data_IF_266041482696
#
_entry.id   IF_266041482696
#
_cell.length_a   1.000
_cell.length_b   1.000
_cell.length_c   1.000
_cell.angle_alpha   90.00
_cell.angle_beta   90.00
_cell.angle_gamma   90.00
#
_symmetry.space_group_name_H-M   'P 1'
#
loop_
_entity.id
_entity.type
_entity.pdbx_description
1 polymer ?
#
# COMPACT_ATOMS: atom_id res chain seq x y z
N UNK A 1 28.06 7.67 35.29
CA UNK A 1 26.05 7.20 34.69
C UNK A 1 26.18 7.22 33.25
N UNK A 2 26.53 6.59 32.36
CA UNK A 2 25.76 5.40 31.98
C UNK A 2 24.81 4.69 31.47
N UNK A 3 24.32 5.65 29.92
CA UNK A 3 23.83 5.02 29.38
C UNK A 3 22.48 4.00 29.45
N UNK A 4 21.18 4.18 29.96
CA UNK A 4 20.11 3.22 29.27
C UNK A 4 19.08 3.38 28.34
N UNK A 5 19.61 2.98 27.43
CA UNK A 5 18.51 3.10 26.06
C UNK A 5 19.26 2.41 25.19
N UNK A 6 19.16 0.68 24.88
CA UNK A 6 18.91 0.04 24.03
C UNK A 6 18.69 -1.14 24.26
N UNK A 7 17.32 -1.59 23.76
CA UNK A 7 16.91 -3.13 23.84
C UNK A 7 15.12 -2.84 23.98
N UNK A 8 15.42 -2.25 22.23
CA UNK A 8 13.62 -2.47 21.61
C UNK A 8 14.35 -3.80 21.30
N UNK A 9 13.46 -4.86 21.60
CA UNK A 9 13.47 -6.16 21.34
C UNK A 9 13.68 -6.12 19.57
N UNK A 10 14.75 -6.74 18.58
CA UNK A 10 14.76 -7.20 17.57
C UNK A 10 13.53 -8.08 16.91
N UNK A 11 12.63 -8.88 17.99
CA UNK A 11 11.86 -9.61 17.95
C UNK A 11 10.09 -8.60 17.93
N UNK A 12 10.16 -7.95 18.07
CA UNK A 12 8.90 -6.50 18.21
C UNK A 12 9.16 -6.38 15.96
N UNK A 13 10.36 -6.31 15.73
CA UNK A 13 10.48 -5.88 13.97
C UNK A 13 10.36 -7.01 13.28
N UNK A 14 10.00 -8.18 13.89
CA UNK A 14 10.20 -9.37 12.63
C UNK A 14 8.53 -9.80 13.20
N UNK A 15 7.14 -9.24 13.69
CA UNK A 15 6.29 -9.38 13.65
C UNK A 15 5.71 -8.79 12.89
N UNK A 16 6.02 -7.74 12.61
CA UNK A 16 5.27 -6.61 11.64
C UNK A 16 5.26 -7.04 9.76
N UNK A 17 6.07 -8.20 9.60
CA UNK A 17 6.52 -8.75 8.34
C UNK A 17 5.52 -9.84 8.16
N UNK A 18 4.86 -10.21 9.00
CA UNK A 18 3.91 -11.95 9.16
C UNK A 18 2.37 -11.46 8.56
N UNK A 19 1.78 -9.80 8.53
CA UNK A 19 0.04 -10.24 8.35
C UNK A 19 -0.38 -9.18 7.03
N UNK A 20 1.00 -9.20 5.80
CA UNK A 20 0.69 -8.87 4.38
C UNK A 20 0.31 -9.64 3.48
N UNK A 21 0.62 -10.82 3.80
CA UNK A 21 0.52 -12.07 3.10
C UNK A 21 -0.85 -13.07 3.01
N UNK A 22 -1.86 -11.95 3.03
CA UNK A 22 -3.32 -12.93 3.30
C UNK A 22 -4.53 -12.16 1.82
N UNK A 23 -3.49 -11.84 0.49
CA UNK A 23 -4.30 -11.42 -0.46
C UNK A 23 -3.56 -11.83 -1.49
N UNK A 24 -2.92 -12.60 -1.69
CA UNK A 24 -2.44 -12.94 -3.21
C UNK A 24 -3.63 -13.90 -3.53
N UNK A 25 -4.35 -13.65 -4.51
CA UNK A 25 -5.66 -14.49 -5.76
C UNK A 25 -4.86 -15.51 -5.42
N UNK A 26 -5.40 -17.24 -5.11
CA UNK A 26 -5.19 -18.47 -5.54
C UNK A 26 -4.75 -18.15 -6.86
N UNK A 27 -3.47 -18.51 -7.35
CA UNK A 27 -3.06 -18.52 -9.18
C UNK A 27 -3.74 -19.82 -9.23
N UNK A 28 -5.09 -19.80 -9.87
CA UNK A 28 -5.62 -21.12 -10.11
C UNK A 28 -4.76 -21.59 -11.32
N UNK A 29 -3.83 -22.14 -10.76
CA UNK A 29 -2.96 -23.32 -12.10
C UNK A 29 -4.25 -24.26 -12.87
N UNK A 30 -4.63 -23.44 -13.92
CA UNK A 30 -5.64 -24.21 -14.77
C UNK A 30 -4.65 -25.60 -15.14
N UNK A 31 -4.13 -26.38 -14.80
CA UNK A 31 -3.59 -27.33 -15.67
C UNK A 31 -4.35 -27.81 -16.35
N UNK A 32 -4.85 -27.19 -17.35
CA UNK A 32 -4.99 -27.21 -18.50
C UNK A 32 -4.46 -27.49 -19.83
N UNK A 33 -3.34 -28.41 -19.94
CA UNK A 33 -2.61 -29.01 -20.56
C UNK A 33 -3.71 -28.68 -21.59
N UNK A 34 -3.14 -28.32 -23.34
CA UNK A 34 -3.66 -27.83 -24.58
C UNK A 34 -4.19 -29.57 -24.67
N UNK A 35 -5.32 -29.86 -24.55
CA UNK A 35 -5.68 -31.00 -25.28
C UNK A 35 -5.86 -30.78 -27.07
N UNK A 36 -4.98 -31.28 -27.64
CA UNK A 36 -5.55 -30.72 -28.83
C UNK A 36 -7.22 -31.25 -29.34
N UNK A 37 -7.72 -30.36 -29.22
CA UNK A 37 -8.73 -29.75 -30.35
C UNK A 37 -8.84 -30.43 -31.53
N UNK A 38 -8.99 -31.58 -31.78
CA UNK A 38 -9.53 -32.83 -33.01
C UNK A 38 -10.99 -31.66 -33.47
N UNK A 39 -11.02 -31.48 -34.34
CA UNK A 39 -12.47 -30.69 -34.62
C UNK A 39 -13.41 -31.81 -34.63
N UNK A 40 -14.62 -31.61 -33.45
CA UNK A 40 -15.64 -32.29 -33.95
C UNK A 40 -16.45 -31.88 -35.04
N UNK A 41 -15.75 -32.62 -35.90
CA UNK A 41 -16.69 -33.19 -36.87
C UNK A 41 -17.63 -34.52 -36.64
N UNK A 42 -18.57 -34.64 -36.04
CA UNK A 42 -19.61 -35.56 -35.98
C UNK A 42 -19.78 -36.59 -36.66
N UNK A 43 -19.22 -37.71 -36.53
CA UNK A 43 -19.73 -39.08 -37.24
C UNK A 43 -19.38 -40.35 -36.27
N UNK A 44 -20.00 -40.92 -35.11
CA UNK A 44 -20.28 -42.13 -35.03
C UNK A 44 -20.66 -43.55 -36.06
N UNK A 45 -20.11 -44.34 -36.24
CA UNK A 45 -20.09 -45.87 -35.90
C UNK A 45 -18.81 -46.18 -34.57
N UNK A 46 -19.39 -46.88 -33.28
CA UNK A 46 -19.95 -48.09 -33.72
C UNK A 46 -18.87 -49.43 -33.95
N UNK A 47 -18.20 -49.46 -32.98
CA UNK A 47 -17.46 -51.03 -32.69
C UNK A 47 -17.92 -52.23 -33.73
N UNK A 48 -17.29 -52.68 -34.40
CA UNK A 48 -17.12 -53.83 -35.43
C UNK A 48 -16.97 -54.01 -36.72
N UNK A 49 -15.71 -54.56 -36.95
CA UNK A 49 -15.78 -55.08 -38.72
C UNK A 49 -14.67 -55.80 -38.74
N UNK A 50 -14.46 -56.57 -39.09
CA UNK A 50 -13.32 -57.24 -40.05
C UNK A 50 -13.73 -56.90 -41.47
N UNK A 51 -12.40 -55.81 -41.69
CA UNK A 51 -12.62 -55.25 -42.82
C UNK A 51 -11.43 -55.51 -43.54
N UNK A 52 -11.49 -56.50 -44.11
CA UNK A 52 -10.99 -57.27 -45.48
C UNK A 52 -10.52 -55.91 -46.75
N UNK A 53 -10.01 -54.21 -46.17
CA UNK A 53 -10.21 -53.64 -47.34
C UNK A 53 -8.91 -54.07 -48.87
N UNK A 54 -9.39 -54.58 -49.62
CA UNK A 54 -9.14 -54.75 -50.99
C UNK A 54 -9.01 -53.45 -51.70
N UNK A 55 -8.18 -52.44 -52.14
CA UNK A 55 -7.93 -52.05 -53.33
C UNK A 55 -6.46 -51.40 -53.38
N UNK A 56 -5.64 -52.49 -54.38
CA UNK A 56 -4.78 -52.09 -55.32
C UNK A 56 -3.62 -51.35 -55.50
N UNK A 57 -2.37 -52.31 -55.24
CA UNK A 57 -1.34 -52.19 -55.69
C UNK A 57 -0.19 -52.81 -55.07
N UNK A 58 0.60 -53.93 -55.64
CA UNK A 58 1.08 -54.99 -55.81
C UNK A 58 1.40 -55.95 -54.89
N UNK A 59 2.19 -56.91 -55.20
CA UNK A 59 2.02 -58.04 -54.46
C UNK A 59 2.54 -58.26 -53.48
N UNK A 60 2.12 -58.36 -52.31
CA UNK A 60 2.62 -58.19 -50.59
C UNK A 60 2.88 -59.76 -50.46
N UNK A 61 3.68 -60.11 -49.92
CA UNK A 61 4.05 -61.78 -49.36
C UNK A 61 3.77 -61.26 -48.15
N UNK A 62 3.40 -61.78 -46.95
CA UNK A 62 3.01 -61.88 -45.33
C UNK A 62 4.66 -61.28 -44.72
N UNK A 63 5.46 -61.43 -45.51
CA UNK A 63 7.01 -60.44 -45.31
C UNK A 63 7.13 -59.17 -45.50
N UNK A 64 6.36 -58.95 -46.85
CA UNK A 64 6.08 -57.32 -47.01
C UNK A 64 5.59 -56.24 -46.49
N UNK A 65 4.74 -56.96 -45.52
CA UNK A 65 3.55 -56.18 -44.95
C UNK A 65 4.01 -56.16 -43.69
N UNK A 66 5.02 -57.08 -42.86
CA UNK A 66 5.28 -56.72 -41.91
C UNK A 66 6.67 -55.67 -41.35
N UNK A 67 7.36 -55.82 -42.79
CA UNK A 67 8.26 -55.25 -43.05
C UNK A 67 8.00 -53.32 -43.02
N UNK A 68 6.93 -53.18 -43.60
CA UNK A 68 6.17 -52.21 -44.16
C UNK A 68 5.60 -51.57 -42.42
N UNK A 69 4.85 -52.50 -41.85
CA UNK A 69 4.17 -52.52 -40.71
C UNK A 69 5.98 -51.87 -39.44
N UNK A 70 6.83 -52.61 -39.55
CA UNK A 70 7.83 -51.93 -38.90
C UNK A 70 8.27 -50.83 -39.38
N UNK A 71 8.53 -50.24 -40.47
CA UNK A 71 9.13 -49.10 -40.88
C UNK A 71 7.91 -48.37 -40.97
N UNK A 72 6.28 -48.24 -40.22
CA UNK A 72 5.52 -47.40 -40.13
C UNK A 72 6.01 -46.89 -38.58
N UNK A 73 6.10 -48.11 -38.01
CA UNK A 73 6.39 -47.88 -36.47
C UNK A 73 7.80 -47.19 -36.19
N UNK A 74 9.08 -47.52 -37.32
CA UNK A 74 10.03 -46.47 -36.93
C UNK A 74 9.87 -45.69 -37.23
N UNK A 75 8.68 -44.62 -38.10
CA UNK A 75 8.76 -43.54 -38.70
C UNK A 75 7.84 -42.64 -37.65
N UNK A 76 6.63 -43.35 -37.03
CA UNK A 76 6.06 -43.12 -35.95
C UNK A 76 6.74 -42.42 -34.93
N UNK A 77 7.85 -43.66 -34.29
CA UNK A 77 8.64 -42.87 -33.14
C UNK A 77 9.96 -42.16 -33.44
N UNK A 78 9.65 -42.07 -34.67
CA UNK A 78 10.80 -40.49 -35.14
C UNK A 78 10.09 -39.43 -34.68
N UNK A 79 8.48 -39.37 -35.68
CA UNK A 79 7.43 -38.21 -35.80
C UNK A 79 7.77 -37.72 -34.20
N UNK A 80 6.95 -39.09 -33.34
CA UNK A 80 6.89 -38.58 -31.64
C UNK A 80 8.16 -37.96 -31.30
N UNK A 81 9.79 -38.41 -31.42
CA UNK A 81 10.84 -37.86 -30.85
C UNK A 81 10.75 -36.40 -30.98
N UNK A 82 10.43 -36.07 -32.53
CA UNK A 82 10.70 -34.76 -32.85
C UNK A 82 9.74 -33.65 -31.86
N UNK A 83 8.69 -34.50 -31.74
CA UNK A 83 7.11 -33.57 -31.34
C UNK A 83 7.62 -33.52 -30.01
N UNK A 84 8.44 -34.35 -29.31
CA UNK A 84 8.73 -34.05 -27.92
C UNK A 84 9.99 -33.64 -27.59
N UNK A 85 10.95 -32.87 -28.76
CA UNK A 85 11.41 -32.31 -29.02
C UNK A 85 11.60 -30.38 -28.68
N UNK A 86 10.36 -30.99 -29.97
CA UNK A 86 9.69 -28.98 -29.91
C UNK A 86 8.83 -29.14 -28.87
N UNK A 87 7.82 -29.77 -28.53
CA UNK A 87 7.19 -29.42 -26.92
C UNK A 87 8.30 -29.00 -25.42
N UNK A 88 9.87 -29.34 -25.14
CA UNK A 88 10.66 -29.65 -24.70
C UNK A 88 11.58 -27.73 -24.98
N UNK A 89 11.47 -27.87 -26.19
CA UNK A 89 12.14 -26.56 -26.59
C UNK A 89 11.24 -25.27 -26.23
N UNK A 90 9.81 -25.61 -26.63
CA UNK A 90 8.66 -24.47 -26.52
C UNK A 90 8.98 -24.30 -24.69
N UNK A 91 8.89 -25.26 -24.05
CA UNK A 91 8.87 -25.54 -22.66
C UNK A 91 10.05 -24.40 -22.03
N UNK A 92 10.98 -25.22 -22.35
CA UNK A 92 12.14 -24.12 -22.01
C UNK A 92 12.04 -22.14 -22.59
N UNK A 93 11.57 -21.84 -23.79
CA UNK A 93 11.36 -20.73 -24.56
C UNK A 93 10.52 -20.14 -23.00
N UNK A 94 9.33 -20.58 -22.74
CA UNK A 94 8.06 -19.91 -21.81
C UNK A 94 8.64 -19.91 -20.17
N UNK A 95 9.65 -20.76 -20.07
CA UNK A 95 9.95 -20.90 -18.20
C UNK A 95 11.02 -19.38 -18.68
N UNK A 96 12.35 -19.40 -19.88
CA UNK A 96 12.60 -17.60 -19.89
C UNK A 96 11.82 -17.03 -19.96
N UNK A 97 10.76 -16.81 -20.78
CA UNK A 97 10.06 -15.70 -20.78
C UNK A 97 9.26 -15.21 -19.39
N UNK A 98 8.91 -16.49 -18.80
CA UNK A 98 8.37 -16.35 -17.25
C UNK A 98 9.37 -15.56 -16.01
N UNK A 99 10.65 -16.14 -16.51
CA UNK A 99 12.01 -15.38 -15.30
C UNK A 99 12.09 -13.86 -15.31
N UNK A 100 11.93 -13.73 -17.19
CA UNK A 100 12.43 -12.21 -17.50
C UNK A 100 11.37 -11.83 -16.65
N UNK A 101 9.79 -11.99 -17.29
CA UNK A 101 8.82 -11.35 -16.77
C UNK A 101 9.04 -10.98 -15.01
N UNK A 102 8.76 -11.77 -14.50
CA UNK A 102 9.36 -12.02 -12.87
C UNK A 102 10.89 -10.68 -12.46
N UNK A 103 11.36 -10.80 -12.99
CA UNK A 103 12.95 -10.32 -13.22
C UNK A 103 12.22 -8.56 -13.64
N UNK A 104 11.97 -8.33 -14.81
CA UNK A 104 10.89 -7.35 -15.21
C UNK A 104 10.18 -6.39 -13.69
N UNK A 105 8.97 -7.83 -13.37
CA UNK A 105 8.39 -6.81 -12.32
C UNK A 105 8.88 -6.57 -10.87
N UNK A 106 9.71 -7.27 -10.56
CA UNK A 106 11.06 -6.92 -9.27
C UNK A 106 11.38 -5.84 -9.45
N UNK A 107 12.18 -5.37 -11.02
CA UNK A 107 12.69 -4.28 -10.87
C UNK A 107 11.74 -2.98 -11.10
N UNK A 108 10.74 -2.79 -11.78
CA UNK A 108 9.76 -1.90 -11.20
C UNK A 108 9.05 -1.68 -9.82
N UNK A 109 9.33 -2.60 -9.09
CA UNK A 109 8.37 -2.95 -7.66
C UNK A 109 9.49 -1.66 -7.20
N UNK A 110 10.88 -2.37 -7.03
CA UNK A 110 11.70 -1.83 -6.44
C UNK A 110 12.22 -0.25 -6.44
N UNK A 111 11.76 0.01 -7.93
CA UNK A 111 11.89 1.27 -8.37
C UNK A 111 11.01 2.68 -8.17
N UNK A 112 9.51 2.05 -8.02
CA UNK A 112 8.12 2.36 -7.37
C UNK A 112 8.48 2.62 -5.92
N UNK A 113 9.10 1.38 -5.63
CA UNK A 113 9.73 2.06 -3.76
C UNK A 113 10.44 3.11 -3.75
N UNK A 114 11.49 3.27 -4.46
CA UNK A 114 12.12 4.27 -4.27
C UNK A 114 11.64 5.57 -4.73
N UNK A 115 11.58 5.46 -5.66
CA UNK A 115 10.32 6.91 -5.99
C UNK A 115 9.17 7.33 -5.02
N UNK A 116 8.84 6.25 -4.73
CA UNK A 116 7.78 6.53 -2.99
C UNK A 116 8.61 7.01 -2.14
N UNK A 117 9.18 6.66 -1.90
CA UNK A 117 10.13 7.12 -1.01
C UNK A 117 10.76 8.36 -1.11
N UNK A 118 11.22 8.84 -2.25
CA UNK A 118 12.01 10.00 -2.76
C UNK A 118 10.79 11.08 -2.46
N UNK A 119 9.50 11.32 -2.56
CA UNK A 119 8.83 11.60 -2.82
C UNK A 119 8.03 11.91 -1.41
N UNK A 120 7.90 11.07 -0.72
CA UNK A 120 7.93 11.23 1.17
C UNK A 120 8.36 12.00 1.76
N UNK A 121 10.09 12.01 1.41
CA UNK A 121 11.29 13.12 1.97
C UNK A 121 11.27 14.02 1.67
N UNK A 122 10.88 14.07 -0.26
CA UNK A 122 10.18 15.70 -0.65
C UNK A 122 9.48 16.38 0.00
N UNK A 123 8.43 16.10 0.05
CA UNK A 123 7.21 16.25 1.15
C UNK A 123 7.20 16.73 2.33
N UNK A 124 8.26 16.23 3.02
CA UNK A 124 8.75 16.22 4.66
C UNK A 124 9.66 17.43 4.32
N UNK A 125 10.41 17.58 3.51
CA UNK A 125 11.26 18.56 3.95
C UNK A 125 10.73 19.44 3.35
N UNK A 126 9.49 20.14 2.55
CA UNK A 126 8.66 21.27 2.15
C UNK A 126 8.18 21.48 3.08
N UNK A 127 7.09 20.51 4.06
CA UNK A 127 6.07 20.47 5.59
C UNK A 127 7.18 21.18 6.06
N UNK A 128 8.73 20.48 6.36
CA UNK A 128 9.38 21.09 7.66
C UNK A 128 10.17 22.20 7.64
N UNK A 129 10.39 23.28 6.28
CA UNK A 129 10.65 24.18 5.33
C UNK A 129 9.12 24.85 5.74
N UNK A 130 8.38 25.05 5.33
CA UNK A 130 7.45 25.36 5.95
C UNK A 130 7.07 26.26 7.16
N UNK A 131 7.57 25.07 8.31
CA UNK A 131 6.76 24.95 9.63
C UNK A 131 8.03 26.31 9.96
N UNK A 132 9.45 25.38 9.93
CA UNK A 132 10.51 26.53 10.25
C UNK A 132 10.01 28.16 9.79
N UNK A 133 9.72 28.28 8.96
CA UNK A 133 9.55 29.71 8.35
C UNK A 133 8.61 30.47 9.09
N UNK A 134 7.57 29.71 9.31
CA UNK A 134 6.27 30.32 10.13
C UNK A 134 6.96 30.24 11.84
N UNK A 135 7.27 29.42 11.99
CA UNK A 135 8.59 29.24 13.17
C UNK A 135 8.99 30.45 13.36
N UNK A 136 10.26 31.21 12.59
CA UNK A 136 10.69 31.83 12.20
C UNK A 136 9.87 33.28 12.25
N UNK A 137 8.93 33.24 11.19
CA UNK A 137 7.80 34.66 11.21
C UNK A 137 7.28 35.11 12.32
N UNK A 138 7.01 33.73 13.67
CA UNK A 138 6.29 33.92 14.54
C UNK A 138 6.83 34.26 15.39
N UNK A 139 8.18 34.17 15.65
CA UNK A 139 9.17 34.75 16.68
C UNK A 139 9.63 36.00 16.27
N UNK A 140 9.70 36.46 14.94
CA UNK A 140 10.33 37.91 14.70
C UNK A 140 9.22 38.87 15.19
N UNK A 141 7.84 38.41 14.78
CA UNK A 141 6.51 39.17 15.10
C UNK A 141 6.93 39.35 16.25
N UNK A 142 6.88 37.83 17.44
CA UNK A 142 6.67 38.27 18.98
C UNK A 142 7.85 39.27 19.34
N UNK A 143 9.04 39.29 18.97
CA UNK A 143 10.37 39.91 18.84
C UNK A 143 10.00 41.96 18.76
N UNK A 144 9.62 42.03 17.70
CA UNK A 144 8.75 43.04 17.37
C UNK A 144 8.00 43.42 18.52
N UNK A 145 6.81 43.05 18.55
CA UNK A 145 5.53 42.85 19.26
C UNK A 145 6.70 43.55 21.06
N UNK A 146 7.51 42.49 21.72
CA UNK A 146 8.24 42.56 22.80
C UNK A 146 8.90 44.36 22.62
N UNK A 147 10.00 44.68 21.36
CA UNK A 147 10.43 45.90 21.14
C UNK A 147 9.31 47.08 21.37
N UNK A 148 7.79 47.11 20.93
CA UNK A 148 7.07 47.70 20.25
C UNK A 148 5.66 48.28 21.41
N UNK A 149 5.91 46.97 21.64
CA UNK A 149 4.21 47.34 22.54
C UNK A 149 4.29 47.51 24.34
N UNK A 150 4.48 48.83 24.51
CA UNK A 150 4.31 48.61 26.53
C UNK A 150 3.55 47.26 27.08
N UNK A 151 4.68 46.49 27.88
CA UNK A 151 4.23 45.57 28.79
C UNK A 151 2.94 45.77 29.27
N UNK A 152 2.33 46.44 29.74
CA UNK A 152 0.74 47.18 30.30
C UNK A 152 -0.04 46.83 28.83
N UNK A 153 0.05 47.05 28.10
CA UNK A 153 -0.65 46.55 27.28
C UNK A 153 -0.90 45.12 26.54
N UNK A 154 0.52 44.50 26.98
CA UNK A 154 0.18 43.20 26.60
C UNK A 154 -0.42 42.53 27.53
N UNK A 155 0.02 42.94 28.86
CA UNK A 155 -0.87 42.35 30.13
C UNK A 155 -3.06 42.32 29.91
N UNK A 156 -2.96 43.71 29.32
CA UNK A 156 -3.88 43.65 28.78
C UNK A 156 -4.83 42.97 28.13
N UNK A 157 -4.06 43.47 26.84
CA UNK A 157 -4.71 42.25 25.63
C UNK A 157 -4.77 40.40 26.01
N UNK A 158 -3.65 40.24 27.14
CA UNK A 158 -3.77 38.78 27.76
C UNK A 158 -5.12 38.37 28.48
N UNK A 159 -4.96 39.52 29.36
CA UNK A 159 -6.21 39.77 30.40
C UNK A 159 -7.95 39.38 29.30
N UNK A 160 -7.73 40.28 28.57
CA UNK A 160 -8.94 40.23 27.82
C UNK A 160 -9.24 39.25 26.59
N UNK A 161 -8.36 38.77 26.42
CA UNK A 161 -8.54 37.48 25.73
C UNK A 161 -8.65 36.42 26.51
N UNK A 162 -8.20 36.21 27.90
CA UNK A 162 -9.02 35.03 29.44
C UNK A 162 -10.35 35.27 29.01
N UNK A 163 -10.63 36.47 29.34
CA UNK A 163 -11.72 36.90 29.85
C UNK A 163 -13.13 36.71 28.54
N UNK A 164 -12.58 36.66 27.65
CA UNK A 164 -13.30 36.85 26.20
C UNK A 164 -13.70 35.25 26.49
N UNK A 165 -12.35 34.12 26.37
CA UNK A 165 -12.88 32.86 26.53
C UNK A 165 -13.82 32.38 27.77
N UNK A 166 -13.42 33.02 29.03
CA UNK A 166 -14.20 33.03 30.02
C UNK A 166 -15.39 33.49 29.95
N UNK A 167 -16.13 33.98 29.39
CA UNK A 167 -17.44 34.69 28.71
C UNK A 167 -18.26 33.93 27.19
N UNK A 168 -17.35 33.08 26.70
CA UNK A 168 -17.62 32.63 25.66
C UNK A 168 -18.19 31.03 26.70
N UNK A 169 -17.19 30.78 27.83
CA UNK A 169 -17.44 29.26 27.90
C UNK A 169 -19.05 29.33 29.03
N UNK A 170 -19.11 30.10 29.92
CA UNK A 170 -20.51 30.70 30.24
C UNK A 170 -21.93 30.74 29.57
N UNK A 171 -21.81 31.47 28.51
CA UNK A 171 -22.27 30.87 27.26
C UNK A 171 -22.86 29.68 26.63
N UNK A 172 -21.81 29.05 26.53
CA UNK A 172 -22.27 27.55 26.46
C UNK A 172 -22.34 26.56 27.01
N UNK A 173 -22.70 27.60 28.39
CA UNK A 173 -23.70 26.31 29.47
C UNK A 173 -22.51 25.88 30.18
N UNK A 174 -20.84 26.12 30.43
CA UNK A 174 -20.11 25.50 31.03
C UNK A 174 -19.66 26.50 32.34
N UNK A 175 -20.45 26.68 32.88
CA UNK A 175 -21.00 27.25 33.96
C UNK A 175 -19.18 27.29 35.09
N UNK A 176 -19.25 26.05 35.67
CA UNK A 176 -18.09 26.07 36.74
C UNK A 176 -16.64 26.56 35.88
N UNK A 177 -16.58 26.27 34.49
CA UNK A 177 -14.95 26.61 34.05
C UNK A 177 -15.19 28.14 33.39
N UNK A 178 -16.14 28.52 33.06
CA UNK A 178 -16.40 30.22 33.15
C UNK A 178 -16.25 30.94 34.25
N UNK A 179 -16.99 30.72 35.75
CA UNK A 179 -16.48 31.28 36.64
C UNK A 179 -15.29 31.19 37.24
N UNK A 180 -14.47 29.95 37.04
CA UNK A 180 -13.06 29.47 37.33
C UNK A 180 -12.33 30.54 35.91
N UNK A 181 -12.49 30.60 35.04
CA UNK A 181 -11.69 31.77 34.34
C UNK A 181 -11.56 33.06 34.36
N UNK A 182 -13.23 33.79 35.22
CA UNK A 182 -12.95 35.10 35.43
C UNK A 182 -12.64 34.93 37.03
N UNK A 183 -12.39 34.42 37.62
CA UNK A 183 -11.85 34.41 38.98
C UNK A 183 -9.94 34.16 38.89
N UNK A 184 -9.68 33.62 37.78
CA UNK A 184 -8.38 33.87 37.34
C UNK A 184 -7.39 35.18 36.70
N UNK A 185 -8.80 35.57 35.98
CA UNK A 185 -8.64 36.85 35.31
C UNK A 185 -8.11 37.69 36.46
N UNK A 186 -9.29 37.92 37.63
CA UNK A 186 -9.42 38.66 38.70
C UNK A 186 -8.13 38.88 39.44
N UNK A 187 -7.35 37.75 39.28
CA UNK A 187 -6.29 37.68 40.79
C UNK A 187 -4.64 37.78 39.70
N UNK A 188 -5.04 37.21 38.57
CA UNK A 188 -3.50 37.70 37.93
C UNK A 188 -3.42 38.83 37.46
N UNK A 189 -4.33 39.16 36.66
CA UNK A 189 -4.44 40.71 35.84
C UNK A 189 -5.41 41.76 36.73
N UNK A 190 -4.83 42.09 38.16
CA UNK A 190 -5.61 42.95 38.75
C UNK A 190 -5.41 44.19 38.90
N UNK A 191 -4.81 44.80 38.23
CA UNK A 191 -4.66 46.23 37.39
C UNK A 191 -4.89 46.42 35.75
N UNK A 192 -5.76 45.68 34.89
CA UNK A 192 -6.60 45.52 33.86
C UNK A 192 -7.85 45.94 34.43
N UNK A 193 -8.76 46.64 33.10
CA UNK A 193 -9.94 47.25 32.92
C UNK A 193 -10.70 45.37 32.26
N UNK A 194 -9.96 44.46 31.89
CA UNK A 194 -10.79 43.55 31.81
C UNK A 194 -10.89 42.58 33.13
N UNK A 195 -9.95 42.81 34.37
CA UNK A 195 -10.16 42.29 36.13
C UNK A 195 -11.54 43.17 36.11
N UNK A 196 -11.52 44.07 35.91
CA UNK A 196 -12.42 45.11 36.95
C UNK A 196 -14.12 44.46 36.22
N UNK A 197 -13.79 44.32 34.56
CA UNK A 197 -15.46 43.81 34.29
C UNK A 197 -15.44 42.14 34.56
N UNK A 198 -14.14 41.82 34.90
CA UNK A 198 -14.67 40.05 35.94
C UNK A 198 -15.10 40.21 36.58
N UNK A 199 -14.48 40.93 37.47
CA UNK A 199 -14.84 41.30 38.98
C UNK A 199 -16.71 41.54 39.14
N UNK A 200 -17.27 42.24 38.13
CA UNK A 200 -18.71 42.75 37.99
C UNK A 200 -19.27 41.59 37.76
N UNK A 201 -19.10 40.81 36.33
CA UNK A 201 -19.99 39.38 36.22
C UNK A 201 -19.65 38.43 37.50
N UNK A 202 -18.09 38.25 38.16
CA UNK A 202 -18.67 37.12 39.34
C UNK A 202 -19.28 37.61 40.51
N UNK A 203 -19.59 39.35 40.92
CA UNK A 203 -20.55 39.92 41.40
C UNK A 203 -22.03 39.62 40.95
N UNK A 204 -22.07 39.65 40.08
CA UNK A 204 -23.90 39.47 39.18
C UNK A 204 -24.12 37.47 39.48
N UNK A 205 -23.07 37.06 39.25
CA UNK A 205 -23.25 36.00 39.48
C UNK A 205 -23.89 35.30 41.07
N UNK A 206 -22.65 35.60 41.86
CA UNK A 206 -22.71 35.57 42.97
C UNK A 206 -24.08 36.07 44.10
N UNK A 207 -24.68 37.32 43.41
CA UNK A 207 -25.92 38.08 43.92
C UNK A 207 -26.95 37.22 43.99
#
# INVERSE_FOLDING_TARGET
MMNTLNNISLAALFSIALASVAAADEPTVVVGLPRPTFGSGVVAPVVGGYGYHRTGAAASTAHESILRGRADVIRAQGEQALLIAEALRSYEEAKSRFLDNEVKRLAVRQERRRMGLADQHERFAKYQARRETTMALNRAAREIQATYVPAEQITETHAQTKLRLAKNLLINGRIDSGISGLVEVTQKYTNTDAAEEAAAILTEING
#
